data_IF_974083722881
#
_entry.id   IF_974083722881
#
_cell.length_a   1.000
_cell.length_b   1.000
_cell.length_c   1.000
_cell.angle_alpha   90.00
_cell.angle_beta   90.00
_cell.angle_gamma   90.00
#
_symmetry.space_group_name_H-M   'P 1'
#
loop_
_entity.id
_entity.type
_entity.pdbx_description
1 polymer ?
#
# COMPACT_ATOMS: atom_id res chain seq x y z
N UNK A 1 20.84 0.80 -2.09
CA UNK A 1 19.88 0.98 -3.58
C UNK A 1 19.75 -0.08 -4.26
N UNK A 2 18.45 -0.42 -4.12
CA UNK A 2 18.60 -1.88 -5.04
C UNK A 2 18.01 -1.67 -6.66
N UNK A 3 18.57 -2.58 -7.77
CA UNK A 3 18.08 -2.73 -9.00
C UNK A 3 16.95 -3.48 -9.19
N UNK A 4 16.09 -2.44 -9.81
CA UNK A 4 14.53 -3.16 -10.05
C UNK A 4 14.45 -2.92 -11.54
N UNK A 5 12.99 -3.58 -11.52
CA UNK A 5 12.46 -2.89 -13.16
C UNK A 5 11.20 -2.25 -12.89
N UNK A 6 10.91 -1.51 -13.60
CA UNK A 6 9.65 -1.01 -14.11
C UNK A 6 9.76 -0.64 -15.22
N UNK A 7 8.19 -1.59 -15.51
CA UNK A 7 7.42 -2.66 -17.26
C UNK A 7 8.81 -3.02 -18.04
N UNK A 8 9.79 -3.68 -17.23
CA UNK A 8 11.26 -4.16 -18.03
C UNK A 8 11.83 -3.30 -18.01
N UNK A 9 11.98 -2.24 -17.43
CA UNK A 9 12.96 -0.64 -17.68
C UNK A 9 13.90 -1.01 -16.86
N UNK A 10 15.50 -1.35 -16.27
CA UNK A 10 15.73 -1.08 -14.96
C UNK A 10 15.61 0.07 -14.44
N UNK A 11 15.43 0.30 -13.25
CA UNK A 11 14.95 1.50 -12.23
C UNK A 11 15.96 1.17 -10.72
N UNK A 12 16.16 2.01 -10.30
CA UNK A 12 16.79 1.87 -8.54
C UNK A 12 15.76 2.62 -7.57
N UNK A 13 15.56 1.62 -6.92
CA UNK A 13 14.94 2.16 -5.43
C UNK A 13 15.39 2.84 -4.46
N UNK A 14 15.08 4.19 -3.82
CA UNK A 14 15.72 4.57 -2.63
C UNK A 14 15.43 3.33 -1.48
N UNK A 15 17.05 3.37 -1.15
CA UNK A 15 17.80 2.50 0.40
C UNK A 15 17.09 0.96 -0.01
N UNK A 16 16.46 0.29 1.03
CA UNK A 16 16.44 -1.68 0.81
C UNK A 16 15.05 -1.73 1.69
N UNK A 17 14.62 -2.64 1.17
CA UNK A 17 13.23 -3.54 1.56
C UNK A 17 13.91 -3.25 3.04
N UNK A 18 12.66 -3.53 4.38
CA UNK A 18 13.12 -4.26 5.36
C UNK A 18 13.38 -5.66 5.38
N UNK A 19 14.22 -5.81 6.70
CA UNK A 19 14.99 -7.06 6.34
C UNK A 19 13.70 -8.10 7.17
N UNK A 20 13.82 -9.34 6.55
CA UNK A 20 12.69 -10.47 6.59
C UNK A 20 13.17 -10.96 8.69
N UNK A 21 12.04 -10.86 9.26
CA UNK A 21 12.15 -10.70 10.97
C UNK A 21 12.59 -9.54 11.62
N UNK A 22 12.98 -8.50 10.45
CA UNK A 22 12.88 -7.28 11.49
C UNK A 22 11.49 -6.61 11.88
N UNK A 23 11.81 -5.54 12.86
CA UNK A 23 10.25 -5.30 13.04
C UNK A 23 10.43 -4.03 12.14
N UNK A 24 8.64 -3.87 11.50
CA UNK A 24 7.97 -3.14 10.71
C UNK A 24 8.39 -1.57 10.73
N UNK A 25 8.81 -0.86 9.78
CA UNK A 25 8.95 0.88 10.18
C UNK A 25 7.63 1.34 10.39
N UNK A 26 7.79 1.95 11.59
CA UNK A 26 6.40 2.43 11.71
C UNK A 26 5.83 3.74 10.80
N UNK A 27 4.45 4.10 9.94
CA UNK A 27 4.22 4.94 9.57
C UNK A 27 2.59 5.69 9.60
N UNK A 28 2.94 6.93 9.16
CA UNK A 28 1.29 7.33 9.01
C UNK A 28 0.76 7.72 7.45
N UNK A 29 -0.44 7.23 7.25
CA UNK A 29 -1.01 6.92 5.72
C UNK A 29 -2.25 7.97 5.86
N UNK A 30 -2.75 8.48 4.66
CA UNK A 30 -4.28 9.30 4.83
C UNK A 30 -5.05 8.42 3.57
N UNK A 31 -6.00 8.13 4.58
CA UNK A 31 -7.38 7.33 4.04
C UNK A 31 -8.11 7.91 3.11
N UNK A 32 -9.00 7.32 2.92
CA UNK A 32 -9.92 8.38 1.34
C UNK A 32 -11.36 8.42 2.39
N UNK A 33 -11.18 9.14 3.99
CA UNK A 33 -12.25 10.03 4.69
C UNK A 33 -11.24 11.23 5.04
N UNK A 34 -9.61 11.35 4.78
CA UNK A 34 -8.82 12.33 5.01
C UNK A 34 -8.30 12.12 6.35
N UNK A 35 -8.44 10.78 6.81
CA UNK A 35 -7.69 11.05 8.42
C UNK A 35 -6.74 9.93 8.11
N UNK A 36 -6.08 9.91 9.29
CA UNK A 36 -4.39 9.30 9.34
C UNK A 36 -5.06 7.99 9.77
N UNK A 37 -4.23 7.02 8.81
CA UNK A 37 -4.18 5.56 9.80
C UNK A 37 -2.24 5.60 9.88
N UNK A 38 -2.75 5.24 11.03
CA UNK A 38 -1.13 5.19 12.06
C UNK A 38 -1.23 3.53 11.77
N UNK A 39 0.44 3.03 11.76
CA UNK A 39 0.60 1.66 12.11
C UNK A 39 0.50 0.92 13.15
N UNK A 40 -0.01 1.58 14.51
CA UNK A 40 -0.31 1.14 15.75
C UNK A 40 -2.14 1.24 15.78
N UNK A 41 -2.46 1.86 14.88
CA UNK A 41 -4.05 1.49 14.60
C UNK A 41 -4.22 -0.09 14.19
N UNK A 42 -3.40 -0.42 13.56
CA UNK A 42 -3.73 -2.13 13.38
C UNK A 42 -3.06 -3.09 14.13
N UNK A 43 -2.15 -2.48 15.59
CA UNK A 43 -1.86 -3.31 16.13
C UNK A 43 -2.65 -4.79 16.87
N UNK A 44 -2.12 -5.91 16.81
CA UNK A 44 -2.65 -7.15 16.67
C UNK A 44 -3.03 -7.79 16.05
N UNK A 45 -3.21 -7.21 15.11
CA UNK A 45 -3.40 -8.35 13.75
C UNK A 45 -2.38 -8.04 12.48
N UNK A 46 -2.86 -8.96 11.57
CA UNK A 46 -1.63 -9.66 11.19
C UNK A 46 -1.93 -8.63 9.64
N UNK A 47 -1.30 -7.81 9.29
CA UNK A 47 -0.92 -6.70 8.29
C UNK A 47 -0.24 -7.16 6.96
N UNK A 48 -1.12 -6.94 5.77
CA UNK A 48 -0.53 -7.39 4.81
C UNK A 48 -0.44 -5.81 3.84
N UNK A 49 1.03 -5.53 3.89
CA UNK A 49 0.67 -4.42 2.62
C UNK A 49 1.37 -4.22 1.14
N UNK A 50 -0.10 -3.87 0.27
CA UNK A 50 0.31 -4.04 -0.62
C UNK A 50 0.64 -2.76 -1.66
N UNK A 51 1.85 -2.75 -1.87
CA UNK A 51 2.40 -1.23 -1.94
C UNK A 51 2.59 -1.25 -3.51
N UNK A 52 2.15 -0.22 -3.73
CA UNK A 52 2.05 -0.06 -5.64
C UNK A 52 2.51 1.47 -6.17
N UNK A 53 2.83 1.35 -7.24
CA UNK A 53 2.57 3.03 -7.72
C UNK A 53 1.69 3.69 -8.00
N UNK A 54 0.35 3.38 -8.78
CA UNK A 54 -1.14 3.65 -9.10
C UNK A 54 -2.14 2.75 -9.25
N UNK A 55 -3.03 3.63 -8.69
CA UNK A 55 -4.35 2.30 -9.18
C UNK A 55 -4.73 2.19 -10.91
N UNK A 56 -4.17 3.75 -11.89
CA UNK A 56 -4.39 3.71 -13.03
C UNK A 56 -3.22 2.99 -13.85
N UNK A 57 -2.49 2.32 -13.09
CA UNK A 57 -1.81 1.04 -14.08
C UNK A 57 -2.79 -0.42 -13.85
N UNK A 58 -2.79 -1.45 -15.04
CA UNK A 58 -3.59 -2.17 -14.77
C UNK A 58 -3.01 -3.45 -14.45
N UNK A 59 -1.51 -3.81 -13.68
CA UNK A 59 -1.63 -4.64 -13.00
C UNK A 59 -1.97 -4.36 -11.38
N UNK A 60 -1.67 -3.22 -11.29
CA UNK A 60 -1.62 -2.79 -9.55
C UNK A 60 -2.98 -2.30 -9.59
N UNK A 61 -4.26 -2.28 -10.50
CA UNK A 61 -5.64 -2.52 -10.16
C UNK A 61 -6.04 -3.79 -9.99
N UNK A 62 -5.48 -4.88 -10.89
CA UNK A 62 -5.56 -5.84 -10.72
C UNK A 62 -5.49 -6.65 -9.51
N UNK A 63 -4.34 -6.52 -8.60
CA UNK A 63 -3.57 -6.46 -7.33
C UNK A 63 -4.14 -6.35 -6.45
N UNK A 64 -4.70 -5.03 -6.27
CA UNK A 64 -6.15 -4.39 -5.34
C UNK A 64 -7.61 -4.88 -5.13
N UNK A 65 -7.58 -5.46 -6.47
CA UNK A 65 -8.74 -6.34 -6.56
C UNK A 65 -9.04 -8.10 -5.76
N UNK A 66 -7.45 -8.52 -6.57
CA UNK A 66 -7.56 -9.99 -6.40
C UNK A 66 -7.27 -9.90 -4.35
N UNK A 67 -6.72 -8.94 -3.58
CA UNK A 67 -6.52 -8.87 -2.50
C UNK A 67 -7.71 -8.29 -1.99
N UNK A 68 -8.63 -7.81 -2.38
CA UNK A 68 -9.99 -7.76 -1.91
C UNK A 68 -10.41 -9.11 -1.78
N UNK A 69 -10.52 -9.46 -2.87
CA UNK A 69 -11.29 -11.33 -2.65
C UNK A 69 -10.58 -11.88 -2.03
N UNK A 70 -9.45 -11.77 -1.76
CA UNK A 70 -8.80 -13.03 -0.74
C UNK A 70 -9.19 -12.42 0.91
N UNK A 71 -9.23 -11.03 1.31
CA UNK A 71 -9.23 -10.87 2.46
C UNK A 71 -10.01 -10.95 3.29
N UNK A 72 -10.97 -11.22 2.39
CA UNK A 72 -12.68 -11.34 2.84
C UNK A 72 -12.77 -12.78 3.82
N UNK A 73 -11.23 -13.65 3.41
CA UNK A 73 -11.23 -15.32 4.30
C UNK A 73 -10.22 -15.28 5.09
N UNK A 74 -9.45 -14.28 5.09
CA UNK A 74 -8.28 -13.97 6.00
C UNK A 74 -8.71 -13.61 7.47
N UNK A 75 -8.91 -15.02 8.37
CA UNK A 75 -9.10 -14.50 9.57
C UNK A 75 -7.62 -13.44 10.38
N UNK A 76 -8.21 -12.63 11.14
CA UNK A 76 -7.04 -11.42 11.91
C UNK A 76 -6.29 -11.06 10.63
N UNK A 77 -6.71 -10.46 9.84
CA UNK A 77 -5.40 -10.01 8.67
C UNK A 77 -6.48 -8.87 8.48
N UNK A 78 -5.80 -7.56 8.07
CA UNK A 78 -5.70 -6.59 7.17
C UNK A 78 -4.81 -5.96 6.42
N UNK A 79 -5.49 -6.36 4.93
CA UNK A 79 -5.00 -6.15 3.93
C UNK A 79 -4.94 -4.40 3.99
N UNK A 80 -4.20 -3.54 3.41
CA UNK A 80 -4.06 -2.40 3.00
C UNK A 80 -3.13 -1.74 1.79
N UNK A 81 -4.29 -1.40 1.13
CA UNK A 81 -3.37 -0.99 -0.35
C UNK A 81 -2.60 0.77 -0.31
N UNK A 82 -1.41 0.76 -0.66
CA UNK A 82 -0.66 1.63 -0.65
C UNK A 82 -0.43 2.27 -1.95
N UNK A 83 -0.72 3.55 -2.38
CA UNK A 83 -0.14 4.55 -3.25
C UNK A 83 0.38 5.99 -2.95
N UNK A 84 0.67 6.23 -4.13
CA UNK A 84 0.89 7.93 -3.93
C UNK A 84 -0.22 8.19 -4.74
N UNK A 85 -1.29 7.53 -5.04
CA UNK A 85 -2.85 8.08 -5.88
C UNK A 85 -3.19 9.18 -4.46
N UNK A 86 -4.03 10.41 -4.28
CA UNK A 86 -5.13 11.16 -3.62
C UNK A 86 -5.87 10.12 -3.30
N UNK A 87 -6.25 10.17 -1.85
CA UNK A 87 -7.25 9.76 -1.00
C UNK A 87 -8.74 9.61 -2.48
N UNK A 88 -9.02 10.74 -3.00
CA UNK A 88 -9.74 10.92 -3.63
C UNK A 88 -9.85 9.96 -5.08
N UNK A 89 -8.72 9.56 -5.50
CA UNK A 89 -8.74 8.94 -6.57
C UNK A 89 -8.94 7.44 -6.40
N UNK A 90 -8.57 7.09 -4.83
CA UNK A 90 -8.48 5.80 -4.45
C UNK A 90 -10.30 5.59 -3.79
N UNK A 91 -10.29 6.16 -3.27
CA UNK A 91 -12.10 6.13 -2.84
C UNK A 91 -12.70 5.79 -4.87
N UNK A 92 -12.66 6.84 -5.66
CA UNK A 92 -13.64 6.70 -6.76
C UNK A 92 -13.15 5.51 -7.46
N UNK A 93 -11.72 4.46 -7.28
CA UNK A 93 -11.52 3.48 -7.53
C UNK A 93 -12.32 2.28 -6.32
N UNK A 94 -12.09 2.30 -5.25
CA UNK A 94 -12.76 1.42 -4.82
C UNK A 94 -14.34 1.14 -5.13
N UNK A 95 -14.94 2.90 -4.46
CA UNK A 95 -16.74 2.88 -5.06
C UNK A 95 -16.99 2.03 -6.35
N UNK A 96 -16.23 2.41 -7.55
CA UNK A 96 -16.28 1.85 -8.77
C UNK A 96 -16.57 0.37 -9.04
N UNK A 97 -15.25 0.07 -7.92
CA UNK A 97 -15.13 -1.81 -8.52
C UNK A 97 -15.65 -2.14 -7.24
N UNK A 98 -16.18 -2.48 -6.22
CA UNK A 98 -16.86 -2.79 -4.85
C UNK A 98 -15.55 -3.25 -4.33
N UNK A 99 -14.81 -2.54 -4.31
CA UNK A 99 -13.73 -2.98 -2.96
C UNK A 99 -14.65 -1.97 -1.48
N UNK A 100 -14.27 -3.61 -0.53
CA UNK A 100 -14.74 -3.46 0.73
C UNK A 100 -13.90 -3.79 1.64
N UNK A 101 -13.13 -4.60 1.28
CA UNK A 101 -12.57 -5.93 2.36
C UNK A 101 -11.35 -5.60 2.65
N UNK A 102 -10.87 -4.19 2.04
CA UNK A 102 -9.26 -3.43 2.38
C UNK A 102 -9.39 -1.95 2.51
N UNK A 103 -8.39 -1.74 3.42
CA UNK A 103 -8.34 -0.03 3.80
C UNK A 103 -7.50 0.46 2.27
N UNK A 104 -7.91 1.39 1.75
CA UNK A 104 -6.99 2.18 0.74
C UNK A 104 -6.29 3.16 1.46
N UNK A 105 -5.36 3.43 1.66
CA UNK A 105 -4.16 4.21 2.23
C UNK A 105 -3.57 5.50 1.26
N UNK A 106 -3.58 6.18 1.54
CA UNK A 106 -2.41 7.25 0.87
C UNK A 106 -0.79 7.59 1.22
N UNK A 107 -0.07 7.66 0.56
CA UNK A 107 0.86 8.17 0.73
C UNK A 107 1.68 9.79 0.46
N UNK A 108 0.59 10.08 -0.38
CA UNK A 108 0.90 11.22 -0.89
C UNK A 108 1.30 12.37 -0.27
N UNK A 109 0.76 12.59 0.76
CA UNK A 109 1.54 13.39 2.00
C UNK A 109 2.50 12.84 3.28
N UNK A 110 3.32 11.78 3.18
CA UNK A 110 3.68 10.53 3.61
C UNK A 110 5.12 10.40 2.91
N UNK A 111 6.19 11.36 2.92
CA UNK A 111 7.14 10.69 1.79
C UNK A 111 8.03 10.21 2.59
N UNK A 112 8.44 10.15 4.03
CA UNK A 112 9.10 8.98 4.60
C UNK A 112 8.65 7.69 4.21
N UNK A 113 7.52 7.24 4.19
CA UNK A 113 6.62 5.86 3.87
C UNK A 113 7.37 5.25 2.81
N UNK A 114 7.65 5.41 1.77
CA UNK A 114 8.15 4.43 0.82
C UNK A 114 9.92 4.66 0.67
N UNK A 115 10.65 5.50 1.16
CA UNK A 115 11.84 5.63 1.43
C UNK A 115 12.11 4.72 2.85
N UNK A 116 11.44 4.83 3.84
CA UNK A 116 11.32 3.89 5.13
C UNK A 116 11.08 2.02 5.05
N UNK A 117 10.36 2.04 4.01
CA UNK A 117 10.41 0.72 3.16
C UNK A 117 11.09 0.85 1.82
N UNK A 118 11.92 1.13 1.98
CA UNK A 118 12.61 0.86 0.46
C UNK A 118 12.55 0.74 -0.91
N UNK A 119 10.94 1.46 -1.23
CA UNK A 119 10.52 0.93 -2.25
C UNK A 119 10.04 2.23 -3.11
N UNK A 120 10.44 3.51 -2.88
CA UNK A 120 10.58 4.28 -3.44
C UNK A 120 11.52 4.61 -4.65
N UNK A 121 11.29 4.57 -5.94
CA UNK A 121 11.32 4.29 -7.61
C UNK A 121 12.53 5.88 -7.73
#
# INVERSE_FOLDING_TARGET
MEKITFKGTPVHTYGKLPKVGSQAPCFTLTRSDLTELYCHDLKGRRIVLNIFPSLDTSVCATSVRKFNELAASLDNTTVVAVSKDLPFAQSRFCTTEGIKNLIAASAFRSPEFSKDYGVEM
#
